data_IF_907336316035
#
_entry.id   IF_907336316035
#
_cell.length_a   1.000
_cell.length_b   1.000
_cell.length_c   1.000
_cell.angle_alpha   90.00
_cell.angle_beta   90.00
_cell.angle_gamma   90.00
#
_symmetry.space_group_name_H-M   'P 1'
#
loop_
_entity.id
_entity.type
_entity.pdbx_description
1 polymer ?
#
# COMPACT_ATOMS: atom_id res chain seq x y z
N UNK A 1 -93.64 -36.77 -13.14
CA UNK A 1 -95.27 -36.32 -13.56
C UNK A 1 -95.80 -37.72 -12.85
N UNK A 2 -96.67 -36.75 -12.36
CA UNK A 2 -97.11 -37.99 -11.69
C UNK A 2 -99.03 -37.90 -11.98
N UNK A 3 -99.37 -39.04 -12.16
CA UNK A 3 -100.62 -39.03 -12.73
C UNK A 3 -100.99 -40.32 -13.92
N UNK A 4 -99.75 -40.73 -14.59
CA UNK A 4 -99.78 -41.44 -15.56
C UNK A 4 -100.14 -42.88 -15.04
N UNK A 5 -101.31 -43.99 -15.49
CA UNK A 5 -101.15 -45.61 -14.96
C UNK A 5 -99.74 -45.92 -15.45
N UNK A 6 -99.09 -46.44 -14.67
CA UNK A 6 -98.41 -47.42 -14.79
C UNK A 6 -98.06 -48.55 -15.04
N UNK A 7 -99.81 -49.18 -14.85
CA UNK A 7 -99.91 -50.91 -15.14
C UNK A 7 -101.20 -50.92 -15.33
N UNK A 8 -101.16 -51.87 -16.58
CA UNK A 8 -102.60 -51.96 -17.15
C UNK A 8 -103.19 -52.60 -16.05
N UNK A 9 -104.88 -52.60 -16.02
CA UNK A 9 -105.95 -53.06 -15.15
C UNK A 9 -106.20 -54.49 -15.32
N UNK A 10 -106.45 -55.74 -15.02
CA UNK A 10 -107.01 -56.61 -15.04
C UNK A 10 -108.54 -57.28 -14.51
N UNK A 11 -109.38 -57.69 -14.43
CA UNK A 11 -110.41 -58.11 -14.07
C UNK A 11 -110.59 -58.68 -12.45
N UNK A 12 -109.31 -58.80 -11.89
CA UNK A 12 -108.82 -58.64 -10.31
C UNK A 12 -107.52 -57.75 -10.49
N UNK A 13 -107.48 -56.33 -10.35
CA UNK A 13 -106.19 -55.59 -9.89
C UNK A 13 -105.03 -55.16 -11.18
N UNK A 14 -104.11 -54.95 -10.61
CA UNK A 14 -103.12 -54.38 -11.86
C UNK A 14 -102.16 -55.92 -12.88
N UNK A 15 -102.33 -55.20 -13.65
CA UNK A 15 -101.68 -56.52 -14.67
C UNK A 15 -100.31 -57.12 -14.46
N UNK A 16 -100.16 -57.95 -14.39
CA UNK A 16 -98.68 -59.06 -13.36
C UNK A 16 -97.72 -58.61 -14.51
N UNK A 17 -97.63 -58.60 -16.24
CA UNK A 17 -96.68 -58.06 -16.87
C UNK A 17 -96.23 -56.81 -16.55
N UNK A 18 -97.06 -56.07 -16.54
CA UNK A 18 -96.47 -54.57 -16.02
C UNK A 18 -95.96 -54.46 -14.80
N UNK A 19 -95.98 -55.02 -14.26
CA UNK A 19 -95.69 -54.65 -12.81
C UNK A 19 -94.23 -55.49 -12.73
N UNK A 20 -94.20 -56.86 -13.44
CA UNK A 20 -93.20 -57.89 -13.31
C UNK A 20 -91.85 -56.64 -14.02
N UNK A 21 -92.32 -56.19 -15.36
CA UNK A 21 -91.70 -55.49 -16.25
C UNK A 21 -91.32 -53.80 -15.63
N UNK A 22 -91.45 -53.45 -14.84
CA UNK A 22 -91.44 -52.37 -14.54
C UNK A 22 -90.54 -52.40 -13.03
N UNK A 23 -90.41 -53.74 -12.23
CA UNK A 23 -90.16 -54.62 -11.33
C UNK A 23 -88.69 -54.42 -11.52
N UNK A 24 -88.45 -55.02 -13.16
CA UNK A 24 -87.15 -55.31 -13.29
C UNK A 24 -86.25 -54.46 -13.84
N UNK A 25 -87.54 -53.16 -14.52
CA UNK A 25 -86.58 -52.50 -14.75
C UNK A 25 -86.24 -51.12 -13.65
N UNK A 26 -86.99 -51.15 -12.44
CA UNK A 26 -86.42 -50.33 -11.32
C UNK A 26 -85.26 -50.84 -11.04
N UNK A 27 -85.08 -52.79 -11.16
CA UNK A 27 -83.86 -53.18 -10.53
C UNK A 27 -82.89 -52.99 -11.26
N UNK A 28 -82.87 -53.08 -12.34
CA UNK A 28 -81.66 -52.28 -13.48
C UNK A 28 -81.09 -50.89 -13.25
N UNK A 29 -82.14 -50.18 -13.44
CA UNK A 29 -82.32 -48.62 -12.92
C UNK A 29 -80.82 -48.80 -11.69
N UNK A 30 -81.16 -48.98 -10.31
CA UNK A 30 -80.67 -49.21 -9.13
C UNK A 30 -79.23 -50.20 -9.41
N UNK A 31 -79.16 -51.30 -10.21
CA UNK A 31 -77.80 -51.84 -10.55
C UNK A 31 -77.00 -51.14 -11.06
N UNK A 32 -77.51 -50.43 -12.29
CA UNK A 32 -76.72 -49.36 -12.84
C UNK A 32 -76.26 -48.19 -12.34
N UNK A 33 -76.98 -47.73 -11.31
CA UNK A 33 -76.51 -46.40 -10.33
C UNK A 33 -75.90 -46.65 -9.21
N UNK A 34 -75.77 -47.90 -8.65
CA UNK A 34 -74.61 -48.82 -7.97
C UNK A 34 -73.53 -48.88 -8.39
N UNK A 35 -73.67 -49.52 -9.62
CA UNK A 35 -72.06 -49.79 -10.25
C UNK A 35 -71.72 -48.32 -10.89
N UNK A 36 -72.07 -47.32 -11.47
CA UNK A 36 -71.77 -45.82 -11.56
C UNK A 36 -71.06 -45.32 -10.42
N UNK A 37 -71.81 -45.44 -9.16
CA UNK A 37 -71.29 -44.51 -7.64
C UNK A 37 -69.81 -46.18 -6.93
N UNK A 38 -69.57 -47.12 -7.80
CA UNK A 38 -68.66 -47.72 -7.01
C UNK A 38 -67.67 -47.26 -8.50
N UNK A 39 -67.74 -47.07 -9.79
CA UNK A 39 -66.58 -46.57 -10.80
C UNK A 39 -66.41 -45.29 -9.75
N UNK A 40 -67.45 -44.25 -9.35
CA UNK A 40 -67.02 -43.08 -8.91
C UNK A 40 -66.08 -43.38 -7.71
N UNK A 41 -66.64 -44.05 -7.01
CA UNK A 41 -65.35 -44.33 -5.58
C UNK A 41 -64.12 -44.71 -6.07
N UNK A 42 -64.44 -45.40 -6.72
CA UNK A 42 -62.78 -45.97 -7.57
C UNK A 42 -61.98 -45.26 -7.95
N UNK A 43 -62.40 -44.38 -9.13
CA UNK A 43 -61.72 -43.10 -9.47
C UNK A 43 -61.38 -42.31 -8.20
N UNK A 44 -61.93 -41.91 -7.38
CA UNK A 44 -61.99 -40.82 -6.21
C UNK A 44 -60.91 -41.38 -5.52
N UNK A 45 -60.67 -42.62 -5.33
CA UNK A 45 -59.77 -43.28 -4.10
C UNK A 45 -58.30 -43.38 -4.74
N UNK A 46 -58.47 -43.38 -6.17
CA UNK A 46 -56.86 -43.40 -6.99
C UNK A 46 -56.53 -41.55 -7.08
N UNK A 47 -57.24 -40.81 -7.27
CA UNK A 47 -57.15 -39.62 -7.06
C UNK A 47 -56.56 -39.72 -5.43
N UNK A 48 -57.18 -39.49 -5.01
CA UNK A 48 -56.80 -39.18 -2.93
C UNK A 48 -55.61 -40.30 -2.85
N UNK A 49 -55.02 -41.39 -3.78
CA UNK A 49 -53.44 -41.64 -3.94
C UNK A 49 -52.72 -40.97 -4.10
N UNK A 50 -52.81 -40.51 -4.93
CA UNK A 50 -51.99 -39.74 -6.13
C UNK A 50 -51.92 -38.47 -5.12
N UNK A 51 -53.01 -37.52 -4.82
CA UNK A 51 -52.37 -36.19 -4.19
C UNK A 51 -51.50 -36.52 -2.96
N UNK A 52 -51.93 -37.72 -2.19
CA UNK A 52 -51.19 -37.99 -1.25
C UNK A 52 -49.61 -38.52 -1.59
N UNK A 53 -49.16 -38.79 -2.81
CA UNK A 53 -48.00 -39.11 -2.94
C UNK A 53 -47.47 -38.04 -3.21
N UNK A 54 -47.58 -37.05 -4.23
CA UNK A 54 -47.43 -36.10 -4.56
C UNK A 54 -47.02 -35.13 -3.59
N UNK A 55 -47.82 -34.85 -2.24
CA UNK A 55 -47.89 -34.01 -0.98
C UNK A 55 -46.66 -34.55 -0.40
N UNK A 56 -46.58 -35.88 -0.46
CA UNK A 56 -45.43 -36.80 0.37
C UNK A 56 -44.10 -35.82 -0.80
N UNK A 57 -44.36 -36.08 -1.54
CA UNK A 57 -42.88 -36.06 -2.39
C UNK A 57 -42.71 -34.39 -2.14
N UNK A 58 -43.61 -33.42 -2.68
CA UNK A 58 -43.47 -32.31 -2.56
C UNK A 58 -43.20 -31.47 -0.64
N UNK A 59 -43.60 -32.42 0.11
CA UNK A 59 -43.15 -32.28 1.62
C UNK A 59 -41.78 -32.46 1.86
N UNK A 60 -40.96 -33.98 1.06
CA UNK A 60 -39.89 -34.07 1.19
C UNK A 60 -38.36 -33.13 0.76
N UNK A 61 -39.34 -32.54 -0.81
CA UNK A 61 -38.35 -31.53 -1.43
C UNK A 61 -38.43 -30.15 -0.67
N UNK A 62 -39.48 -29.81 -0.11
CA UNK A 62 -39.31 -28.89 0.86
C UNK A 62 -38.54 -29.01 2.24
N UNK A 63 -38.73 -29.94 2.85
CA UNK A 63 -37.74 -30.13 3.96
C UNK A 63 -36.37 -30.02 3.22
N UNK A 64 -36.06 -30.64 2.25
CA UNK A 64 -34.45 -30.60 1.52
C UNK A 64 -33.86 -29.34 1.11
N UNK A 65 -34.93 -28.46 0.94
CA UNK A 65 -34.60 -26.96 0.23
C UNK A 65 -34.65 -26.30 1.39
N UNK A 66 -34.99 -26.34 3.16
CA UNK A 66 -34.93 -25.65 3.58
C UNK A 66 -33.94 -26.34 4.61
N UNK A 67 -33.18 -27.56 4.57
CA UNK A 67 -31.69 -28.03 5.32
C UNK A 67 -30.60 -27.21 4.04
N UNK A 68 -30.86 -27.64 3.18
CA UNK A 68 -30.08 -26.73 2.07
C UNK A 68 -29.83 -25.41 2.57
N UNK A 69 -30.92 -24.72 2.74
CA UNK A 69 -30.83 -23.40 2.67
C UNK A 69 -29.88 -22.87 4.43
N UNK A 70 -30.38 -23.55 5.63
CA UNK A 70 -29.87 -23.30 6.12
C UNK A 70 -28.09 -23.78 6.38
N UNK A 71 -27.70 -24.94 5.44
CA UNK A 71 -26.34 -24.98 5.18
C UNK A 71 -25.47 -23.95 4.36
N UNK A 72 -26.24 -23.06 3.84
CA UNK A 72 -26.04 -22.22 2.83
C UNK A 72 -25.79 -20.73 3.92
N UNK A 73 -26.49 -20.65 4.35
CA UNK A 73 -26.36 -19.79 5.15
C UNK A 73 -25.72 -19.85 6.62
N UNK A 74 -25.09 -21.11 7.26
CA UNK A 74 -24.04 -21.17 7.76
C UNK A 74 -22.82 -20.99 7.31
N UNK A 75 -22.87 -21.59 6.08
CA UNK A 75 -21.59 -21.25 5.30
C UNK A 75 -21.26 -19.32 4.77
N UNK A 76 -22.08 -18.86 4.97
CA UNK A 76 -22.42 -17.37 4.18
C UNK A 76 -21.74 -16.57 5.62
N UNK A 77 -22.12 -17.06 6.85
CA UNK A 77 -22.24 -16.36 8.29
C UNK A 77 -20.87 -16.37 8.05
N UNK A 78 -20.17 -17.56 8.82
CA UNK A 78 -18.40 -18.09 8.68
C UNK A 78 -17.75 -17.46 7.58
N UNK A 79 -18.18 -16.87 6.14
CA UNK A 79 -17.78 -16.62 5.29
C UNK A 79 -17.42 -14.80 5.64
N UNK A 80 -18.36 -14.28 5.82
CA UNK A 80 -18.17 -13.46 6.44
C UNK A 80 -17.27 -13.17 7.30
N UNK A 81 -17.83 -13.73 8.84
CA UNK A 81 -16.85 -13.45 9.81
C UNK A 81 -15.33 -13.68 9.53
N UNK A 82 -15.16 -14.73 8.96
CA UNK A 82 -13.47 -14.90 8.24
C UNK A 82 -12.85 -13.52 7.56
N UNK A 83 -13.80 -12.93 6.35
CA UNK A 83 -13.28 -11.88 5.69
C UNK A 83 -13.25 -10.51 6.31
N UNK A 84 -14.11 -10.04 7.22
CA UNK A 84 -14.02 -9.20 8.38
C UNK A 84 -12.72 -9.25 9.06
N UNK A 85 -12.11 -10.67 9.77
CA UNK A 85 -11.52 -10.82 10.28
C UNK A 85 -10.01 -10.68 9.93
N UNK A 86 -10.18 -11.19 8.29
CA UNK A 86 -8.63 -11.15 7.43
C UNK A 86 -8.37 -8.88 7.06
N UNK A 87 -9.66 -8.92 7.38
CA UNK A 87 -9.73 -6.90 6.47
C UNK A 87 -9.01 -6.37 7.50
N UNK A 88 -9.85 -6.98 9.19
CA UNK A 88 -9.38 -6.03 10.47
C UNK A 88 -7.76 -6.30 10.58
N UNK A 89 -7.28 -7.37 10.79
CA UNK A 89 -5.82 -7.93 10.72
C UNK A 89 -5.04 -7.14 9.42
N UNK A 90 -5.30 -7.44 8.41
CA UNK A 90 -4.49 -6.70 7.37
C UNK A 90 -4.09 -5.42 7.68
N UNK A 91 -5.46 -4.70 8.21
CA UNK A 91 -5.58 -3.01 8.85
C UNK A 91 -4.89 -2.80 9.26
N UNK A 92 -4.40 -3.80 10.98
CA UNK A 92 -4.05 -3.67 12.30
C UNK A 92 -2.36 -3.81 11.59
N UNK A 93 -2.20 -4.88 10.35
CA UNK A 93 -0.49 -5.13 10.52
C UNK A 93 -0.23 -3.68 9.35
N UNK A 94 -1.04 -3.24 8.52
CA UNK A 94 -0.32 -1.86 7.70
C UNK A 94 -0.09 -0.69 8.71
N UNK A 95 -1.07 -0.79 9.71
CA UNK A 95 -0.84 0.47 10.68
C UNK A 95 0.53 0.35 11.36
N UNK A 96 0.65 -1.40 11.65
CA UNK A 96 2.17 -1.05 12.60
C UNK A 96 2.64 -1.28 11.79
N UNK A 97 3.30 -1.62 10.02
CA UNK A 97 4.39 -1.40 9.22
C UNK A 97 4.52 -0.36 8.76
N UNK A 98 3.50 0.88 8.51
CA UNK A 98 3.42 1.78 8.64
C UNK A 98 4.39 3.07 10.17
N UNK A 99 3.52 2.67 11.15
CA UNK A 99 4.53 2.64 12.46
C UNK A 99 6.04 2.82 12.31
N UNK A 100 6.18 1.43 12.43
CA UNK A 100 7.69 0.64 12.20
C UNK A 100 8.92 1.88 10.91
N UNK A 101 7.96 1.90 9.50
CA UNK A 101 8.41 2.37 8.57
C UNK A 101 8.55 4.22 8.83
N UNK A 102 7.58 4.79 9.73
CA UNK A 102 8.01 5.94 10.31
C UNK A 102 9.11 5.92 11.16
N UNK A 103 9.21 5.57 12.19
CA UNK A 103 10.05 5.45 13.21
C UNK A 103 11.19 5.03 12.41
N UNK A 104 11.72 4.20 11.68
CA UNK A 104 12.92 3.79 11.28
C UNK A 104 13.30 5.44 10.25
N UNK A 105 11.88 5.79 9.07
CA UNK A 105 12.55 7.28 8.67
C UNK A 105 12.95 8.38 9.37
N UNK A 106 12.48 8.40 10.54
CA UNK A 106 13.10 9.64 11.28
C UNK A 106 14.12 9.14 12.16
N UNK A 107 14.62 8.21 12.61
CA UNK A 107 15.82 8.16 13.20
C UNK A 107 17.15 8.07 11.71
N UNK A 108 17.12 7.83 10.67
CA UNK A 108 17.53 8.13 9.14
C UNK A 108 17.90 9.55 9.16
N UNK A 109 16.20 10.30 9.43
CA UNK A 109 16.66 11.53 9.77
C UNK A 109 17.45 12.32 10.39
N UNK A 110 17.49 11.88 11.66
CA UNK A 110 18.53 12.47 12.72
C UNK A 110 19.84 12.26 12.37
N UNK A 111 20.07 11.27 11.83
CA UNK A 111 21.67 11.14 11.53
C UNK A 111 22.04 11.90 10.26
N UNK A 112 21.02 11.89 9.48
CA UNK A 112 21.02 12.81 7.93
C UNK A 112 21.53 14.43 8.47
N UNK A 113 20.66 14.51 9.63
CA UNK A 113 20.85 16.15 10.09
C UNK A 113 22.16 16.42 10.94
N UNK A 114 22.72 15.29 11.87
CA UNK A 114 23.94 15.09 12.37
C UNK A 114 25.03 15.07 11.17
N UNK A 115 25.27 14.41 10.44
CA UNK A 115 26.39 14.28 9.62
C UNK A 115 26.51 15.55 8.79
N UNK A 116 25.25 15.88 8.48
CA UNK A 116 25.23 17.71 7.51
C UNK A 116 25.71 18.18 8.90
N UNK A 117 25.77 18.31 9.63
CA UNK A 117 26.26 19.40 10.91
C UNK A 117 27.56 18.92 10.95
N UNK A 118 28.00 17.83 11.23
CA UNK A 118 29.76 17.76 10.83
C UNK A 118 30.43 17.68 9.71
N UNK A 119 29.39 17.48 8.90
CA UNK A 119 30.53 18.19 7.53
C UNK A 119 30.95 19.63 7.54
N UNK A 120 29.75 20.34 8.27
CA UNK A 120 29.67 21.69 7.71
C UNK A 120 30.81 22.25 9.28
N UNK A 121 30.74 21.24 10.56
CA UNK A 121 31.95 21.88 11.30
C UNK A 121 33.65 21.41 10.16
N UNK A 122 33.45 21.05 10.01
CA UNK A 122 35.03 19.99 9.36
C UNK A 122 35.33 20.88 8.20
N UNK A 123 34.01 21.55 7.75
CA UNK A 123 34.74 22.49 6.35
C UNK A 123 35.01 23.61 7.51
N UNK A 124 34.80 24.08 8.18
CA UNK A 124 34.80 25.85 8.83
C UNK A 124 36.17 25.16 9.52
N UNK A 125 36.36 23.94 10.19
CA UNK A 125 37.77 24.02 10.57
C UNK A 125 38.70 23.44 9.36
N UNK A 126 38.39 23.14 8.07
CA UNK A 126 39.32 23.43 7.02
C UNK A 126 39.77 24.55 6.26
N UNK A 127 38.98 25.61 6.14
CA UNK A 127 38.60 26.62 6.20
C UNK A 127 39.57 27.67 6.90
N UNK A 128 39.32 27.48 8.23
CA UNK A 128 40.12 28.03 9.41
C UNK A 128 41.46 27.66 9.29
N UNK A 129 41.91 26.05 8.98
CA UNK A 129 43.87 25.67 8.83
C UNK A 129 43.83 26.32 7.69
N UNK A 130 43.29 26.49 6.31
CA UNK A 130 43.97 27.10 5.15
C UNK A 130 44.25 28.52 5.52
N UNK A 131 43.39 29.72 6.06
CA UNK A 131 43.74 30.71 6.25
C UNK A 131 44.84 30.90 7.26
N UNK A 132 45.03 30.17 8.12
CA UNK A 132 46.11 30.03 9.07
C UNK A 132 47.56 29.49 8.63
N UNK A 133 47.63 28.81 7.51
CA UNK A 133 48.07 28.81 6.55
C UNK A 133 48.92 29.71 5.53
N UNK A 134 47.43 30.21 4.72
CA UNK A 134 47.82 31.65 4.25
C UNK A 134 48.79 32.80 5.32
N UNK A 135 48.07 32.73 5.99
CA UNK A 135 48.49 34.14 6.86
C UNK A 135 50.43 34.06 7.35
N UNK A 136 50.05 32.95 7.59
CA UNK A 136 51.84 32.27 7.83
C UNK A 136 52.62 32.24 6.66
N UNK A 137 52.32 31.84 5.19
CA UNK A 137 52.69 32.11 3.88
C UNK A 137 53.29 33.54 4.04
N UNK A 138 51.90 34.52 3.68
CA UNK A 138 52.49 35.61 4.09
C UNK A 138 53.51 36.86 5.06
N UNK A 139 53.40 36.09 6.18
CA UNK A 139 54.50 36.35 7.24
C UNK A 139 55.85 36.04 6.39
N UNK A 140 55.93 34.39 5.80
CA UNK A 140 57.27 34.21 5.15
C UNK A 140 57.50 35.02 4.01
N UNK A 141 56.64 35.79 3.24
CA UNK A 141 56.59 36.27 2.21
C UNK A 141 57.36 37.79 2.47
N UNK A 142 56.50 38.49 3.98
CA UNK A 142 56.95 39.40 4.15
C UNK A 142 58.54 39.83 4.70
N UNK A 143 58.66 38.83 5.22
CA UNK A 143 60.11 38.33 5.86
C UNK A 143 61.00 38.11 4.74
N UNK A 144 60.88 37.50 3.60
CA UNK A 144 61.85 37.94 2.71
C UNK A 144 62.01 38.33 1.74
N UNK A 145 61.12 39.37 1.37
CA UNK A 145 60.84 40.73 1.76
C UNK A 145 62.09 41.66 1.92
N UNK A 146 61.17 41.81 3.28
CA UNK A 146 62.19 42.64 3.77
C UNK A 146 63.62 41.72 4.12
N UNK A 147 64.05 40.89 4.34
CA UNK A 147 65.20 40.30 3.55
C UNK A 147 66.13 40.63 2.66
N UNK A 148 65.40 40.26 1.49
CA UNK A 148 65.99 41.13 0.14
C UNK A 148 66.39 42.51 0.27
N UNK A 149 65.60 43.32 0.54
CA UNK A 149 65.53 44.71 0.99
C UNK A 149 66.95 44.84 1.89
N UNK A 150 67.11 44.34 2.91
CA UNK A 150 67.75 44.08 3.84
C UNK A 150 69.20 43.63 3.03
N UNK A 151 69.58 42.91 2.28
CA UNK A 151 70.68 42.70 1.27
C UNK A 151 71.11 43.42 -0.10
N UNK A 152 69.71 44.50 -0.82
CA UNK A 152 70.20 45.48 -1.35
C UNK A 152 70.55 46.42 -1.09
N UNK A 153 70.45 46.54 0.36
CA UNK A 153 70.78 47.82 1.06
C UNK A 153 72.20 47.48 1.21
N UNK A 154 72.25 46.68 1.33
CA UNK A 154 74.00 45.96 1.97
C UNK A 154 74.69 46.14 0.55
N UNK A 155 74.32 45.45 -0.30
CA UNK A 155 74.95 45.67 -1.80
C UNK A 155 75.40 47.50 -1.84
N UNK A 156 74.51 48.15 -1.48
CA UNK A 156 74.44 49.49 -1.89
C UNK A 156 75.44 50.22 -1.55
N UNK A 157 75.38 49.86 0.10
CA UNK A 157 76.35 50.31 0.91
C UNK A 157 77.83 50.20 0.85
N UNK A 158 78.11 48.86 0.55
CA UNK A 158 78.91 48.36 0.18
C UNK A 158 80.09 48.87 -0.73
N UNK A 159 79.13 49.11 -1.85
CA UNK A 159 79.36 50.11 -3.00
C UNK A 159 80.04 51.39 -3.04
N UNK A 160 79.15 52.38 -2.22
CA UNK A 160 79.38 53.89 -1.89
C UNK A 160 80.58 53.89 -0.63
N UNK A 161 80.85 52.87 0.20
CA UNK A 161 81.79 52.48 1.10
C UNK A 161 83.73 52.41 0.06
N UNK A 162 83.51 51.42 -0.82
CA UNK A 162 84.68 51.30 -1.86
C UNK A 162 84.86 52.66 -2.62
N UNK A 163 84.03 53.29 -3.44
CA UNK A 163 84.10 54.52 -3.92
C UNK A 163 84.73 55.54 -3.29
N UNK A 164 84.30 55.83 -2.04
CA UNK A 164 84.47 56.56 -0.46
C UNK A 164 86.12 56.60 -0.64
N UNK A 165 86.68 55.43 -0.06
CA UNK A 165 88.01 54.71 0.54
C UNK A 165 88.72 54.73 -0.59
N UNK A 166 88.42 54.18 -1.91
CA UNK A 166 88.98 54.64 -3.27
C UNK A 166 89.46 55.99 -3.69
N UNK A 167 88.78 57.29 -3.17
CA UNK A 167 88.85 58.30 -3.22
C UNK A 167 89.79 58.81 -1.94
N UNK A 168 89.65 58.74 -1.16
CA UNK A 168 90.27 58.93 -0.08
C UNK A 168 92.14 58.74 -0.14
N UNK A 169 92.31 57.42 -0.50
CA UNK A 169 93.25 56.32 -0.97
C UNK A 169 94.06 57.26 -2.33
N UNK A 170 93.00 57.28 -3.02
CA UNK A 170 94.14 58.28 -4.16
C UNK A 170 94.16 60.09 -3.62
N UNK A 171 93.15 60.46 -2.94
CA UNK A 171 94.10 61.84 -2.25
C UNK A 171 95.19 61.59 -1.72
N UNK A 172 95.15 60.83 -0.62
CA UNK A 172 96.30 60.33 -0.08
C UNK A 172 97.41 60.17 -0.74
N UNK A 173 97.44 59.33 -1.63
CA UNK A 173 98.49 59.51 -2.96
C UNK A 173 98.75 60.61 -3.23
N UNK A 174 98.08 61.69 -3.73
CA UNK A 174 97.94 63.04 -4.75
C UNK A 174 98.56 64.14 -3.57
N UNK A 175 98.31 64.04 -2.35
CA UNK A 175 99.33 64.51 -1.26
C UNK A 175 100.31 64.72 -1.15
N UNK A 176 100.69 62.88 -1.24
CA UNK A 176 102.21 62.62 -1.21
C UNK A 176 102.89 62.79 -1.77
N UNK A 177 102.51 62.87 -3.54
CA UNK A 177 103.30 62.86 -4.74
C UNK A 177 103.74 64.83 -4.91
N UNK A 178 102.71 65.14 -4.26
CA UNK A 178 102.04 66.84 -4.16
C UNK A 178 103.42 67.15 -3.25
N UNK A 179 103.69 66.60 -1.93
CA UNK A 179 104.46 66.87 -1.02
C UNK A 179 106.28 66.23 -1.50
N UNK A 180 105.89 65.45 -2.33
CA UNK A 180 107.61 64.56 -2.44
C UNK A 180 108.15 65.66 -3.85
N UNK A 181 107.27 66.42 -4.95
CA UNK A 181 107.58 67.67 -5.63
C UNK A 181 107.88 69.16 -5.31
N UNK A 182 107.32 68.96 -3.99
CA UNK A 182 107.74 70.44 -3.26
C UNK A 182 109.13 70.32 -2.54
N UNK A 183 109.19 68.60 -2.26
CA UNK A 183 110.54 68.72 -1.15
C UNK A 183 112.22 68.39 -2.47
N UNK A 184 111.78 68.46 -3.62
CA UNK A 184 112.79 68.50 -4.59
C UNK A 184 113.59 69.75 -5.18
N UNK A 185 113.01 71.20 -5.05
CA UNK A 185 112.81 72.26 -5.13
C UNK A 185 114.03 73.23 -4.84
N UNK A 186 114.50 72.76 -3.17
CA UNK A 186 115.26 73.71 -2.42
C UNK A 186 115.85 72.21 -1.77
N UNK A 187 117.45 71.94 -2.89
CA UNK A 187 118.89 71.69 -2.18
C UNK A 187 119.24 71.49 -3.97
#
# INVERSE_FOLDING_TARGET
MAGEKRFGTSLFGFKKSDVNSYIEKILREFDDKLKDKENEIAELKNQCREFRIKYEDIARKTERASEDRAKIADVLIKAQEKAEAIIEEAKNQSVEERKKLSALTEKEREKLVDIKQEIKSLKQDITRVLKKYEEELDKVLDAAEEISVAYDNKDNNLEKSADEEAVDIISEFIEGFANKISSSDDM
#
